data_IF_981743452178
#
_entry.id   IF_981743452178
#
_cell.length_a   1.000
_cell.length_b   1.000
_cell.length_c   1.000
_cell.angle_alpha   90.00
_cell.angle_beta   90.00
_cell.angle_gamma   90.00
#
_symmetry.space_group_name_H-M   'P 1'
#
loop_
_entity.id
_entity.type
_entity.pdbx_description
1 polymer ?
#
# COMPACT_ATOMS: atom_id res chain seq x y z
N UNK A 1 -1.74 23.06 -6.65
CA UNK A 1 -3.15 23.24 -7.18
C UNK A 1 -4.08 23.88 -5.96
N UNK A 2 -4.82 24.64 -5.68
CA UNK A 2 -5.59 24.72 -4.68
C UNK A 2 -7.14 23.15 -4.38
N UNK A 3 -6.76 22.96 -2.62
CA UNK A 3 -7.38 21.63 -2.26
C UNK A 3 -8.54 21.57 -2.90
N UNK A 4 -9.03 22.21 -3.29
CA UNK A 4 -10.81 21.86 -3.48
C UNK A 4 -10.88 21.43 -5.08
N UNK A 5 -10.01 22.38 -5.81
CA UNK A 5 -9.60 21.69 -7.15
C UNK A 5 -9.02 20.08 -7.31
N UNK A 6 -8.06 20.16 -6.23
CA UNK A 6 -7.50 18.63 -6.76
C UNK A 6 -8.54 17.91 -5.88
N UNK A 7 -8.97 18.08 -4.95
CA UNK A 7 -10.30 17.06 -4.48
C UNK A 7 -11.27 16.81 -5.86
N UNK A 8 -11.60 17.70 -6.02
CA UNK A 8 -12.88 17.87 -7.07
C UNK A 8 -12.52 16.55 -8.09
N UNK A 9 -10.97 17.06 -8.48
CA UNK A 9 -10.51 15.76 -9.75
C UNK A 9 -9.89 15.15 -8.91
N UNK A 10 -9.90 14.46 -8.02
CA UNK A 10 -9.40 13.06 -7.56
C UNK A 10 -11.09 12.40 -7.11
N UNK A 11 -11.54 12.82 -7.07
CA UNK A 11 -13.23 12.42 -7.01
C UNK A 11 -13.95 11.96 -8.36
N UNK A 12 -13.45 12.92 -9.14
CA UNK A 12 -13.79 12.35 -10.53
C UNK A 12 -13.46 11.31 -10.96
N UNK A 13 -12.05 10.98 -10.99
CA UNK A 13 -11.63 9.67 -11.01
C UNK A 13 -12.17 8.54 -10.39
N UNK A 14 -12.56 8.78 -9.53
CA UNK A 14 -13.03 7.33 -8.67
C UNK A 14 -14.67 6.06 -9.71
N UNK A 15 -13.77 4.94 -8.94
CA UNK A 15 -14.98 4.02 -9.83
C UNK A 15 -16.65 4.69 -8.82
N UNK A 16 -17.24 4.03 -9.75
CA UNK A 16 -18.92 4.38 -9.77
C UNK A 16 -19.28 4.27 -8.38
N UNK A 17 -19.17 2.54 -7.97
CA UNK A 17 -18.76 1.91 -6.34
C UNK A 17 -18.23 2.83 -5.03
N UNK A 18 -17.51 3.83 -5.52
CA UNK A 18 -16.74 4.35 -4.04
C UNK A 18 -17.62 5.84 -4.13
N UNK A 19 -18.36 6.47 -5.17
CA UNK A 19 -18.86 7.13 -5.52
C UNK A 19 -19.88 7.60 -3.87
N UNK A 20 -19.53 8.69 -3.23
CA UNK A 20 -20.35 8.85 -1.69
C UNK A 20 -19.63 8.03 -0.86
N UNK A 21 -18.68 6.99 -0.68
CA UNK A 21 -18.29 5.93 0.08
C UNK A 21 -16.92 6.30 0.56
N UNK A 22 -15.76 6.62 -0.36
CA UNK A 22 -14.49 7.17 -0.24
C UNK A 22 -14.55 8.67 -0.62
N UNK A 23 -13.75 9.62 1.00
CA UNK A 23 -13.63 10.77 0.69
C UNK A 23 -12.48 11.05 0.95
N UNK A 24 -12.15 12.10 0.01
CA UNK A 24 -10.40 12.97 0.87
C UNK A 24 -10.57 13.84 1.59
N UNK A 25 -10.22 14.33 2.48
CA UNK A 25 -9.88 15.23 3.70
C UNK A 25 -8.80 15.56 3.90
N UNK A 26 -8.70 16.88 4.13
CA UNK A 26 -7.38 17.73 4.22
C UNK A 26 -7.76 18.15 5.99
N UNK A 27 -6.37 18.27 6.88
CA UNK A 27 -6.07 18.99 8.15
C UNK A 27 -6.44 20.20 8.45
N UNK A 28 -5.17 20.54 7.65
CA UNK A 28 -4.87 22.15 7.38
C UNK A 28 -5.34 22.96 6.13
N UNK A 29 -6.00 24.20 7.25
CA UNK A 29 -6.25 25.31 6.70
C UNK A 29 -4.63 25.78 6.53
N UNK A 30 -4.30 26.47 5.57
CA UNK A 30 -2.82 26.93 4.67
C UNK A 30 -2.04 27.52 5.53
N UNK A 31 -2.15 27.99 6.78
CA UNK A 31 -1.69 28.25 7.58
C UNK A 31 -0.55 27.75 7.98
N UNK A 32 0.25 26.46 8.45
CA UNK A 32 1.01 25.93 8.94
C UNK A 32 1.73 25.17 8.18
N UNK A 33 3.05 25.62 8.23
CA UNK A 33 4.04 25.20 7.37
C UNK A 33 3.95 23.79 7.39
N UNK A 34 4.81 23.49 8.72
CA UNK A 34 4.48 22.00 9.32
C UNK A 34 3.77 21.37 9.23
N UNK A 35 2.25 21.48 8.71
CA UNK A 35 1.29 20.47 8.68
C UNK A 35 0.87 20.82 6.96
N UNK A 36 1.75 20.97 5.95
CA UNK A 36 0.87 21.12 4.81
C UNK A 36 1.46 19.60 4.28
N UNK A 37 0.48 19.38 3.81
CA UNK A 37 0.25 18.16 3.02
C UNK A 37 -0.36 17.31 4.28
N UNK A 38 -0.64 17.30 5.22
CA UNK A 38 -1.73 15.53 5.77
C UNK A 38 -3.29 16.20 5.11
N UNK A 39 -3.17 14.45 5.14
CA UNK A 39 -4.74 13.80 4.54
C UNK A 39 -4.73 12.82 4.70
N UNK A 40 -6.68 13.12 4.89
CA UNK A 40 -6.96 11.75 5.10
C UNK A 40 -7.93 11.24 4.07
N UNK A 41 -7.85 9.60 4.18
CA UNK A 41 -8.70 8.85 3.13
C UNK A 41 -9.60 8.19 4.36
N UNK A 42 -10.86 8.79 3.96
CA UNK A 42 -12.07 8.00 4.55
C UNK A 42 -13.13 7.31 3.81
N UNK A 43 -13.48 6.07 3.91
CA UNK A 43 -14.19 5.13 3.67
C UNK A 43 -15.58 4.83 4.67
N UNK A 44 -16.68 4.97 4.34
CA UNK A 44 -18.05 5.09 4.90
C UNK A 44 -18.13 6.09 6.26
N UNK A 45 -17.45 7.32 5.87
CA UNK A 45 -17.21 8.12 6.88
C UNK A 45 -16.22 7.70 8.13
N UNK A 46 -15.55 6.45 8.09
CA UNK A 46 -14.70 6.29 9.17
C UNK A 46 -13.28 6.41 8.53
N UNK A 47 -12.12 7.71 9.31
CA UNK A 47 -10.93 7.62 8.80
C UNK A 47 -10.15 6.27 8.95
N UNK A 48 -9.53 5.80 7.72
CA UNK A 48 -9.10 4.93 7.52
C UNK A 48 -7.56 5.02 7.19
N UNK A 49 -6.74 5.53 6.81
CA UNK A 49 -5.79 6.25 6.17
C UNK A 49 -5.26 7.93 6.37
N UNK A 50 -4.65 8.00 7.78
CA UNK A 50 -3.91 8.96 7.81
C UNK A 50 -2.41 9.15 8.01
N UNK A 51 -1.78 9.94 7.30
CA UNK A 51 -0.16 9.83 6.84
C UNK A 51 0.87 9.84 8.35
N UNK A 52 0.01 10.31 9.69
CA UNK A 52 0.76 10.80 10.78
C UNK A 52 0.08 10.21 11.88
N UNK A 53 -0.71 9.44 11.71
CA UNK A 53 -1.70 9.12 13.24
C UNK A 53 -1.53 7.80 13.60
N UNK A 54 -0.80 7.68 14.46
CA UNK A 54 -1.26 6.06 14.78
C UNK A 54 -2.50 5.61 15.51
N UNK A 55 -3.69 6.11 15.58
CA UNK A 55 -4.99 6.22 15.95
C UNK A 55 -5.55 5.24 14.97
N UNK A 56 -5.64 5.63 13.66
CA UNK A 56 -6.33 5.17 12.50
C UNK A 56 -6.26 3.87 12.41
N UNK A 57 -6.89 2.85 11.56
CA UNK A 57 -7.65 1.15 11.30
C UNK A 57 -6.01 1.00 10.93
N UNK A 58 -5.17 1.73 10.75
CA UNK A 58 -3.99 0.75 10.02
C UNK A 58 -2.97 0.44 11.00
N UNK A 59 -2.54 -0.90 11.06
CA UNK A 59 -1.67 -1.22 11.92
C UNK A 59 0.15 -0.48 11.03
N UNK A 60 0.04 0.07 12.05
CA UNK A 60 1.83 0.42 11.86
C UNK A 60 2.48 -0.55 12.70
N UNK A 61 3.89 -0.96 11.97
CA UNK A 61 4.98 -1.81 12.56
C UNK A 61 5.85 -0.74 12.59
N UNK A 62 6.12 -0.99 13.92
CA UNK A 62 7.67 -0.24 14.77
C UNK A 62 8.76 -1.53 14.48
N UNK A 63 8.69 -2.68 14.20
CA UNK A 63 10.32 -3.57 14.23
C UNK A 63 9.61 -4.56 12.94
N UNK A 64 10.88 -5.41 12.59
CA UNK A 64 10.97 -6.29 11.50
C UNK A 64 10.12 -7.37 12.68
N UNK A 65 10.37 -7.55 13.60
CA UNK A 65 10.03 -8.52 14.82
C UNK A 65 8.53 -8.59 14.68
N UNK A 66 8.06 -7.26 14.58
CA UNK A 66 6.24 -7.59 14.66
C UNK A 66 5.23 -7.99 13.46
N UNK A 67 6.31 -7.68 12.15
CA UNK A 67 6.32 -7.89 11.11
C UNK A 67 6.20 -9.63 10.96
N UNK A 68 7.40 -10.29 11.55
CA UNK A 68 7.77 -11.40 10.91
C UNK A 68 6.87 -12.42 11.79
N UNK A 69 6.05 -11.59 13.29
CA UNK A 69 5.30 -12.32 13.97
C UNK A 69 3.89 -12.31 13.72
N UNK A 70 3.53 -11.44 12.51
CA UNK A 70 2.38 -11.19 12.24
C UNK A 70 1.49 -12.66 11.55
N UNK A 71 0.43 -13.03 12.00
CA UNK A 71 -0.56 -14.24 11.24
C UNK A 71 -0.55 -13.69 10.28
N UNK A 72 -1.41 -12.54 9.82
CA UNK A 72 -1.96 -12.51 8.79
C UNK A 72 -0.80 -12.38 7.24
N UNK A 73 0.18 -11.86 8.08
CA UNK A 73 1.29 -11.75 6.47
C UNK A 73 1.93 -13.06 6.18
N UNK A 74 1.26 -13.64 5.44
CA UNK A 74 1.31 -14.60 4.29
C UNK A 74 2.13 -14.33 3.53
N UNK A 75 3.39 -14.67 3.11
CA UNK A 75 4.39 -14.41 1.89
C UNK A 75 4.34 -16.16 1.09
N UNK A 76 4.25 -16.01 -0.13
CA UNK A 76 4.13 -17.21 -0.80
C UNK A 76 5.75 -16.99 -1.21
N UNK A 77 6.12 -18.46 -1.02
CA UNK A 77 7.54 -18.79 -1.45
C UNK A 77 7.13 -19.80 -2.95
N UNK A 78 8.38 -19.53 -3.82
CA UNK A 78 8.18 -19.71 -4.61
C UNK A 78 9.45 -21.31 -4.99
N UNK A 79 9.85 -21.67 -5.77
CA UNK A 79 10.88 -22.95 -5.47
C UNK A 79 12.21 -22.13 -6.32
N UNK A 80 11.76 -21.32 -7.20
CA UNK A 80 13.17 -20.11 -7.28
C UNK A 80 14.01 -19.84 -5.79
N UNK A 81 13.21 -19.34 -5.23
CA UNK A 81 14.07 -19.07 -4.00
C UNK A 81 14.07 -20.09 -2.92
N UNK A 82 13.77 -21.38 -2.84
CA UNK A 82 14.31 -22.52 -2.01
C UNK A 82 15.76 -22.86 -3.11
N UNK A 83 15.19 -22.94 -4.28
CA UNK A 83 17.05 -23.08 -5.43
C UNK A 83 18.04 -22.17 -5.11
N UNK A 84 17.59 -20.35 -4.99
CA UNK A 84 18.55 -20.04 -4.38
C UNK A 84 19.48 -20.51 -2.90
N UNK A 85 18.48 -20.85 -1.96
CA UNK A 85 19.05 -21.15 -0.96
C UNK A 85 20.16 -22.49 -1.04
N UNK A 86 19.47 -23.26 -1.50
CA UNK A 86 20.07 -24.64 -1.94
C UNK A 86 21.47 -24.11 -2.43
N UNK A 87 21.87 -23.31 -3.74
CA UNK A 87 23.16 -23.14 -4.13
C UNK A 87 23.64 -22.23 -2.83
N UNK A 88 23.43 -21.34 -2.04
CA UNK A 88 23.82 -20.65 -1.32
C UNK A 88 24.70 -21.68 -0.25
N UNK A 89 24.03 -22.54 0.36
CA UNK A 89 23.79 -23.31 1.42
C UNK A 89 25.01 -24.63 0.75
N UNK A 90 25.63 -24.83 -0.84
CA UNK A 90 26.18 -25.90 -1.14
C UNK A 90 25.51 -27.25 -0.95
N UNK A 91 24.03 -27.13 -0.63
CA UNK A 91 23.28 -28.62 -1.00
C UNK A 91 23.84 -29.58 0.67
N UNK A 92 24.06 -28.88 1.52
CA UNK A 92 24.32 -29.29 3.34
C UNK A 92 23.03 -29.15 3.94
N UNK A 93 21.83 -28.23 3.29
CA UNK A 93 20.92 -28.48 4.56
C UNK A 93 19.46 -29.17 3.87
N UNK A 94 18.92 -30.42 4.59
CA UNK A 94 17.61 -30.69 3.94
C UNK A 94 16.67 -30.15 3.75
N UNK A 95 15.85 -30.23 3.02
CA UNK A 95 14.88 -29.46 1.99
C UNK A 95 13.54 -28.90 2.94
N UNK A 96 13.60 -29.63 4.10
CA UNK A 96 12.67 -29.32 4.91
C UNK A 96 13.12 -27.79 5.83
N UNK A 97 14.33 -27.75 5.52
CA UNK A 97 15.11 -26.30 6.20
C UNK A 97 15.62 -25.35 5.40
N UNK A 98 15.62 -26.01 3.95
CA UNK A 98 15.77 -25.20 2.93
C UNK A 98 14.38 -24.14 2.82
N UNK A 99 13.32 -24.59 3.08
CA UNK A 99 11.71 -23.66 3.05
C UNK A 99 11.77 -23.05 3.85
N UNK A 100 12.05 -23.18 4.88
CA UNK A 100 12.09 -22.16 6.20
C UNK A 100 13.14 -21.22 5.73
N UNK A 101 13.97 -21.46 5.72
CA UNK A 101 15.11 -20.40 5.01
C UNK A 101 15.17 -19.57 4.31
N UNK A 102 14.65 -19.69 3.42
CA UNK A 102 13.97 -19.11 1.90
C UNK A 102 13.01 -17.84 2.63
N UNK A 103 11.86 -19.05 3.39
CA UNK A 103 10.81 -17.88 4.13
C UNK A 103 11.60 -16.70 4.94
N UNK A 104 12.13 -17.34 5.45
CA UNK A 104 13.06 -16.24 6.88
C UNK A 104 13.72 -15.07 6.18
N UNK A 105 14.37 -15.43 5.08
CA UNK A 105 14.83 -14.47 4.61
C UNK A 105 14.20 -13.68 3.42
N UNK A 106 13.06 -14.15 2.78
CA UNK A 106 11.90 -12.99 2.14
C UNK A 106 11.06 -12.72 3.00
N UNK A 107 11.14 -13.00 4.25
CA UNK A 107 9.75 -12.65 5.43
C UNK A 107 10.84 -11.05 5.97
N UNK A 108 12.32 -11.44 5.88
CA UNK A 108 13.01 -9.84 6.09
C UNK A 108 13.32 -9.38 5.23
N UNK A 109 13.52 -9.49 4.56
CA UNK A 109 13.37 -8.73 3.19
C UNK A 109 11.98 -7.99 2.79
N UNK A 110 10.89 -8.46 2.97
CA UNK A 110 9.92 -7.95 3.02
C UNK A 110 9.59 -6.51 4.39
N UNK A 111 9.79 -6.99 5.61
CA UNK A 111 9.43 -6.24 6.93
C UNK A 111 10.87 -5.48 6.57
N UNK A 112 11.67 -5.31 5.82
CA UNK A 112 12.72 -4.05 5.87
C UNK A 112 12.07 -3.22 4.31
N UNK A 113 11.36 -3.74 3.57
CA UNK A 113 11.04 -2.93 2.47
C UNK A 113 9.66 -1.78 2.92
N UNK A 114 8.65 -2.91 3.88
CA UNK A 114 7.68 -2.25 4.63
C UNK A 114 7.53 -1.22 5.43
N UNK A 115 8.70 -1.22 6.13
CA UNK A 115 9.07 -0.34 7.29
C UNK A 115 9.38 0.91 6.70
N UNK A 116 10.68 0.95 5.42
CA UNK A 116 10.59 1.94 4.06
C UNK A 116 10.16 2.47 4.07
N UNK A 117 8.44 1.78 3.28
CA UNK A 117 7.44 2.55 2.72
C UNK A 117 6.61 3.27 3.74
N UNK A 118 6.41 2.51 4.59
CA UNK A 118 5.67 3.57 6.19
C UNK A 118 6.55 4.33 6.53
N UNK A 119 7.60 4.57 6.64
CA UNK A 119 8.59 6.01 6.82
C UNK A 119 8.80 6.99 5.50
N UNK A 120 8.49 6.53 4.36
CA UNK A 120 8.07 7.29 3.22
C UNK A 120 7.01 7.79 3.55
N UNK A 121 5.76 7.26 3.67
CA UNK A 121 4.80 7.68 3.66
C UNK A 121 4.39 8.73 5.05
N UNK A 122 4.80 8.39 5.99
CA UNK A 122 4.58 9.58 7.28
C UNK A 122 5.51 10.82 7.12
N UNK A 123 6.18 10.96 6.31
CA UNK A 123 7.04 11.95 5.62
C UNK A 123 6.79 12.41 4.43
N UNK A 124 5.39 12.05 4.04
CA UNK A 124 5.07 12.21 2.24
C UNK A 124 3.73 13.21 2.46
N UNK A 125 3.91 13.81 0.91
CA UNK A 125 3.22 15.20 1.00
C UNK A 125 1.80 14.95 -0.09
N UNK A 126 0.45 14.26 0.96
CA UNK A 126 -0.60 14.06 0.38
C UNK A 126 -0.71 14.84 -1.22
N UNK A 127 -0.41 16.02 -1.19
CA UNK A 127 -0.90 16.77 -2.13
C UNK A 127 0.13 16.99 -3.50
N UNK A 128 1.22 16.81 -2.84
CA UNK A 128 2.61 16.34 -4.35
C UNK A 128 2.24 14.98 -4.99
N UNK A 129 1.63 14.32 -4.22
CA UNK A 129 1.64 12.92 -4.59
C UNK A 129 0.25 12.61 -5.14
N UNK A 130 -0.52 13.19 -5.01
CA UNK A 130 -1.72 13.19 -6.18
C UNK A 130 -1.61 14.11 -7.22
N UNK A 131 -0.87 15.02 -7.21
CA UNK A 131 -0.49 16.28 -8.35
C UNK A 131 0.66 15.02 -9.12
N UNK A 132 1.65 14.23 -8.75
CA UNK A 132 2.19 13.29 -9.31
C UNK A 132 1.14 12.33 -10.34
N UNK A 133 0.31 11.51 -9.11
CA UNK A 133 -0.89 10.97 -9.40
C UNK A 133 -1.40 10.98 -10.85
N UNK A 134 -1.64 12.77 -10.78
CA UNK A 134 -2.50 12.78 -11.77
C UNK A 134 -2.03 13.26 -13.19
N UNK A 135 -0.52 13.21 -12.95
CA UNK A 135 0.62 13.49 -14.59
C UNK A 135 0.94 12.10 -15.21
N UNK A 136 1.25 11.12 -14.13
CA UNK A 136 1.39 9.92 -14.39
C UNK A 136 0.67 8.85 -14.75
N UNK A 137 1.19 7.34 -15.62
CA UNK A 137 0.42 6.63 -16.06
C UNK A 137 -0.34 5.73 -14.82
N UNK A 138 -1.58 4.55 -14.74
CA UNK A 138 -2.26 4.29 -13.83
C UNK A 138 -1.17 2.96 -13.89
N UNK A 139 -0.67 2.43 -14.90
CA UNK A 139 0.10 1.56 -15.19
C UNK A 139 1.79 1.55 -14.03
N UNK A 140 1.93 2.90 -14.19
CA UNK A 140 3.26 3.80 -12.80
C UNK A 140 2.85 3.89 -11.77
N UNK A 141 1.67 4.00 -11.47
CA UNK A 141 0.79 4.51 -9.95
C UNK A 141 0.61 3.41 -9.48
N UNK A 142 0.24 2.72 -10.10
CA UNK A 142 -0.05 0.60 -9.33
C UNK A 142 1.59 0.14 -9.03
N UNK A 143 2.38 -0.17 -9.92
CA UNK A 143 3.52 -0.46 -9.51
C UNK A 143 5.06 0.24 -8.84
N UNK A 144 4.32 1.45 -8.68
CA UNK A 144 5.13 2.30 -7.82
C UNK A 144 5.51 1.60 -6.15
N UNK A 145 6.44 2.47 -5.66
CA UNK A 145 7.01 1.61 -4.24
C UNK A 145 6.27 2.90 -3.08
N UNK A 146 5.51 3.74 -3.84
CA UNK A 146 4.43 4.56 -3.02
C UNK A 146 3.28 4.67 -2.81
N UNK A 147 2.96 4.27 -1.46
CA UNK A 147 1.96 3.25 -1.13
C UNK A 147 0.21 4.57 -1.36
N UNK A 148 0.54 5.73 -1.28
CA UNK A 148 -0.55 6.69 -1.83
C UNK A 148 -0.65 6.49 -3.01
N UNK A 149 0.62 6.30 -4.05
CA UNK A 149 -0.18 6.08 -5.74
C UNK A 149 -0.45 4.62 -6.04
N UNK A 150 -0.64 4.16 -5.13
CA UNK A 150 -1.09 2.44 -5.25
C UNK A 150 -2.55 2.75 -4.90
N UNK A 151 -2.63 3.44 -3.69
CA UNK A 151 -4.03 3.67 -3.20
C UNK A 151 -5.11 4.44 -4.10
N UNK A 152 -4.42 5.45 -4.97
CA UNK A 152 -5.07 6.46 -5.78
C UNK A 152 -5.63 5.55 -7.07
N UNK A 153 -4.33 5.25 -7.36
CA UNK A 153 -4.62 3.70 -8.09
C UNK A 153 -5.72 2.74 -8.66
N UNK A 154 -5.74 2.00 -7.07
CA UNK A 154 -6.72 1.22 -6.79
C UNK A 154 -8.13 2.13 -6.96
N UNK A 155 -8.49 3.20 -6.74
CA UNK A 155 -9.51 3.71 -6.22
C UNK A 155 -10.24 4.12 -7.60
N UNK A 156 -9.39 4.34 -8.78
CA UNK A 156 -9.54 4.82 -10.16
C UNK A 156 -10.58 4.09 -10.47
N UNK A 157 -11.50 4.67 -11.44
CA UNK A 157 -12.55 4.06 -12.78
C UNK A 157 -11.55 3.47 -13.44
N UNK A 158 -10.34 3.82 -13.66
CA UNK A 158 -9.53 3.35 -15.21
C UNK A 158 -8.76 2.01 -14.57
N UNK A 159 -8.81 1.76 -13.60
CA UNK A 159 -8.70 0.29 -13.11
C UNK A 159 -10.15 -0.69 -12.95
N UNK A 160 -10.21 -1.40 -14.02
CA UNK A 160 -11.22 -2.36 -14.36
C UNK A 160 -11.18 -3.62 -13.51
N UNK A 161 -12.38 -4.43 -13.96
CA UNK A 161 -12.50 -5.37 -12.38
C UNK A 161 -11.45 -6.55 -13.28
N UNK A 162 -11.36 -6.67 -14.64
CA UNK A 162 -10.02 -7.70 -14.92
C UNK A 162 -8.86 -7.93 -14.03
N UNK A 163 -8.39 -6.55 -14.50
CA UNK A 163 -7.37 -6.02 -14.25
C UNK A 163 -7.03 -6.18 -12.22
N UNK A 164 -8.15 -5.46 -11.29
CA UNK A 164 -8.25 -5.67 -10.06
C UNK A 164 -7.98 -7.43 -9.93
N UNK A 165 -9.18 -8.19 -10.71
CA UNK A 165 -9.05 -9.93 -10.32
C UNK A 165 -7.57 -10.65 -10.66
N UNK A 166 -6.28 -9.80 -11.53
CA UNK A 166 -5.13 -10.28 -11.91
C UNK A 166 -3.82 -9.67 -11.00
N UNK A 167 -4.44 -9.16 -10.36
CA UNK A 167 -3.36 -8.25 -9.13
C UNK A 167 -3.37 -8.73 -7.79
N UNK A 168 -4.14 -10.09 -7.76
CA UNK A 168 -4.43 -10.36 -6.18
C UNK A 168 -2.65 -10.88 -5.63
N UNK A 169 -2.00 -11.40 -6.08
CA UNK A 169 -0.53 -12.10 -5.81
C UNK A 169 0.13 -10.88 -5.91
N UNK A 170 0.08 -10.09 -6.34
CA UNK A 170 0.83 -8.60 -6.48
C UNK A 170 0.47 -7.82 -5.03
N UNK A 171 -0.86 -7.93 -4.72
CA UNK A 171 -1.31 -6.96 -3.78
C UNK A 171 -0.90 -7.42 -2.08
N UNK A 172 -0.82 -9.25 -2.55
CA UNK A 172 -0.69 -9.87 -1.11
C UNK A 172 0.77 -9.14 -0.39
N UNK A 173 1.82 -8.41 -1.44
CA UNK A 173 2.42 -8.52 -1.15
C UNK A 173 3.05 -6.68 -0.72
N UNK A 174 1.85 -5.89 -0.90
CA UNK A 174 1.80 -4.51 -0.84
C UNK A 174 1.54 -4.53 0.79
N UNK A 175 2.21 -2.99 1.04
CA UNK A 175 1.83 -2.89 2.58
C UNK A 175 0.30 -3.22 2.89
N UNK A 176 -0.39 -3.33 4.12
CA UNK A 176 -1.68 -4.04 4.72
C UNK A 176 -3.03 -2.91 3.87
N UNK A 177 -2.60 -1.45 4.58
CA UNK A 177 -3.22 -0.57 2.99
C UNK A 177 -3.58 -0.45 2.01
N UNK A 178 -2.60 -0.84 1.08
CA UNK A 178 -2.69 -1.16 -0.03
C UNK A 178 -3.87 -2.57 -0.05
N UNK A 179 -3.80 -3.32 0.32
CA UNK A 179 -4.47 -4.66 0.60
C UNK A 179 -6.33 -4.20 1.28
N UNK A 180 -5.91 -3.25 1.69
CA UNK A 180 -7.15 -2.81 2.35
C UNK A 180 -7.79 -2.24 1.30
N UNK A 181 -7.53 -0.99 0.56
CA UNK A 181 -7.94 -0.73 -0.48
C UNK A 181 -8.20 -1.56 -1.51
N UNK A 182 -7.23 -2.75 -2.04
CA UNK A 182 -7.53 -3.28 -2.75
C UNK A 182 -8.44 -4.36 -2.69
N UNK A 183 -8.99 -4.46 -1.36
CA UNK A 183 -10.28 -5.73 -0.88
C UNK A 183 -11.37 -4.98 -1.07
N UNK A 184 -11.57 -3.24 -0.47
CA UNK A 184 -12.67 -2.79 -0.51
C UNK A 184 -12.94 -2.66 -2.24
N UNK A 185 -11.98 -2.53 -3.11
CA UNK A 185 -12.37 -2.42 -4.13
C UNK A 185 -12.70 -4.07 -4.93
N UNK A 186 -12.30 -5.08 -4.64
CA UNK A 186 -13.08 -6.37 -4.85
C UNK A 186 -14.29 -6.79 -4.30
N UNK A 187 -14.78 -6.03 -3.27
CA UNK A 187 -16.06 -6.13 -2.64
C UNK A 187 -17.40 -5.61 -3.39
N UNK A 188 -16.82 -4.31 -4.17
CA UNK A 188 -17.83 -3.65 -4.88
C UNK A 188 -17.69 -3.80 -6.37
N UNK A 189 -16.98 -5.14 -6.78
CA UNK A 189 -17.08 -5.85 -7.83
C UNK A 189 -18.27 -7.13 -8.49
#
# INVERSE_FOLDING_TARGET
MAWSKLKQLLESFLCPALYGRLEYRATSYRYLPDKAGLCYIAVDKKNILSMSDITTLIRWYHTELEIKNDPDIQIPINNEEIEAVRKDTKGIVPEDRLKVIARNRKISEYAKELLSEQSALSKSNFIVVANKFLSISIEESLESNDILLNILALVDRRVGKKRILNMTEKMKLKHPIVQYFYELRLSTL
#
